data_IF_793605139813
#
_entry.id   IF_793605139813
#
_cell.length_a   1.000
_cell.length_b   1.000
_cell.length_c   1.000
_cell.angle_alpha   90.00
_cell.angle_beta   90.00
_cell.angle_gamma   90.00
#
_symmetry.space_group_name_H-M   'P 1'
#
loop_
_entity.id
_entity.type
_entity.pdbx_description
1 polymer ?
#
# COMPACT_ATOMS: atom_id res chain seq x y z
N UNK A 1 10.75 -14.20 -2.51
CA UNK A 1 9.39 -14.59 -2.88
C UNK A 1 9.55 -13.74 -4.42
N UNK A 2 8.77 -13.88 -5.50
CA UNK A 2 8.96 -12.63 -6.67
C UNK A 2 7.52 -12.79 -6.98
N UNK A 3 6.55 -12.79 -6.27
CA UNK A 3 5.39 -12.40 -6.56
C UNK A 3 4.80 -11.06 -6.69
N UNK A 4 5.35 -10.22 -5.97
CA UNK A 4 5.17 -8.94 -6.17
C UNK A 4 5.76 -8.56 -6.81
N UNK A 5 7.24 -8.22 -7.83
CA UNK A 5 7.91 -8.07 -8.57
C UNK A 5 7.39 -8.76 -9.88
N UNK A 6 6.70 -10.18 -10.32
CA UNK A 6 5.84 -10.87 -11.45
C UNK A 6 4.70 -9.38 -11.46
N UNK A 7 3.76 -9.37 -10.20
CA UNK A 7 2.58 -8.69 -10.30
C UNK A 7 3.74 -7.16 -10.80
N UNK A 8 4.14 -6.77 -10.40
CA UNK A 8 4.26 -5.24 -10.82
C UNK A 8 4.66 -5.34 -11.90
N UNK A 9 5.26 -6.16 -12.58
CA UNK A 9 5.75 -6.22 -14.12
C UNK A 9 4.64 -6.51 -14.72
N UNK A 10 3.48 -7.52 -14.62
CA UNK A 10 3.23 -7.78 -15.61
C UNK A 10 1.37 -6.62 -15.49
N UNK A 11 1.54 -5.61 -14.27
CA UNK A 11 1.08 -4.35 -14.93
C UNK A 11 1.39 -3.68 -15.70
N UNK A 12 2.38 -3.18 -15.63
CA UNK A 12 3.59 -2.11 -16.89
C UNK A 12 3.48 -2.61 -18.25
N UNK A 13 3.28 -4.48 -18.06
CA UNK A 13 2.89 -4.86 -19.46
C UNK A 13 1.75 -4.57 -19.99
N UNK A 14 0.74 -4.73 -19.43
CA UNK A 14 -0.56 -4.27 -19.71
C UNK A 14 -1.02 -3.43 -20.20
N UNK A 15 -0.53 -2.07 -18.79
CA UNK A 15 -0.57 -0.84 -18.79
C UNK A 15 0.77 0.17 -18.91
N UNK A 16 1.30 0.01 -20.24
CA UNK A 16 2.98 0.71 -20.12
C UNK A 16 2.72 2.28 -19.57
N UNK A 17 1.52 3.04 -19.82
CA UNK A 17 1.61 4.71 -19.64
C UNK A 17 0.62 4.96 -18.91
N UNK A 18 -0.21 3.78 -18.59
CA UNK A 18 -1.47 4.43 -17.72
C UNK A 18 -1.64 3.83 -16.49
N UNK A 19 -2.40 4.44 -15.07
CA UNK A 19 -2.69 3.13 -14.47
C UNK A 19 -1.33 3.02 -12.95
N UNK A 20 -0.17 4.20 -13.43
CA UNK A 20 0.73 3.64 -13.11
C UNK A 20 0.97 3.88 -11.94
N UNK A 21 -0.23 3.47 -10.69
CA UNK A 21 0.04 4.16 -9.02
C UNK A 21 0.23 2.17 -8.56
N UNK A 22 1.26 2.03 -8.06
CA UNK A 22 1.58 0.93 -7.18
C UNK A 22 0.64 0.95 -5.97
N UNK A 23 0.66 -0.08 -5.56
CA UNK A 23 -0.14 -0.72 -4.26
C UNK A 23 1.28 -0.90 -3.40
N UNK A 24 1.29 -0.68 -2.07
CA UNK A 24 2.47 -0.76 -1.07
C UNK A 24 2.09 -1.54 -0.37
N UNK A 25 1.00 -2.32 0.18
CA UNK A 25 1.13 -2.44 1.65
C UNK A 25 -0.15 -3.98 1.50
N UNK A 26 0.31 -5.01 0.25
CA UNK A 26 0.18 -6.59 0.27
C UNK A 26 0.81 -6.84 1.01
N UNK A 27 2.42 -6.68 1.02
CA UNK A 27 3.56 -7.53 1.70
C UNK A 27 3.44 -6.95 3.07
N UNK A 28 4.39 -5.53 3.06
CA UNK A 28 4.35 -4.56 4.04
C UNK A 28 5.33 -3.40 3.15
N UNK A 29 5.05 -2.71 3.36
CA UNK A 29 6.45 -1.17 2.63
C UNK A 29 7.27 -1.33 3.10
N UNK A 30 7.94 -1.62 3.96
CA UNK A 30 9.65 -2.67 3.72
C UNK A 30 9.71 -3.20 2.86
N UNK A 31 9.04 -4.30 2.69
CA UNK A 31 9.27 -6.15 1.48
C UNK A 31 8.72 -5.18 0.11
N UNK A 32 8.16 -4.38 -0.18
CA UNK A 32 7.37 -3.27 -1.74
C UNK A 32 8.87 -2.29 -1.78
N UNK A 33 9.94 -1.71 -0.88
CA UNK A 33 10.42 -0.72 -1.35
C UNK A 33 12.05 -1.54 -1.58
N UNK A 34 12.19 -2.93 -1.02
CA UNK A 34 13.45 -3.72 -1.31
C UNK A 34 13.26 -4.37 -3.37
N UNK A 35 11.77 -4.84 -3.26
CA UNK A 35 11.42 -5.07 -4.72
C UNK A 35 11.59 -3.81 -5.97
N UNK A 36 11.21 -2.27 -5.31
CA UNK A 36 10.93 -1.33 -6.13
C UNK A 36 12.30 -0.76 -5.89
N UNK A 37 13.05 -1.35 -7.53
CA UNK A 37 14.59 -0.78 -7.67
C UNK A 37 13.63 0.44 -8.96
N UNK A 38 15.26 0.69 -9.47
CA UNK A 38 14.89 1.81 -9.84
C UNK A 38 14.03 1.75 -11.18
N UNK A 39 14.01 -0.08 -11.89
CA UNK A 39 13.56 0.07 -13.05
C UNK A 39 12.12 0.41 -13.04
N UNK A 40 11.26 -0.04 -11.72
CA UNK A 40 9.83 -0.25 -11.49
C UNK A 40 9.45 1.46 -11.07
N UNK A 41 10.31 1.98 -10.08
CA UNK A 41 10.36 3.27 -9.76
C UNK A 41 10.57 4.46 -10.97
N UNK A 42 11.08 4.42 -12.06
CA UNK A 42 11.01 5.15 -13.00
C UNK A 42 9.63 4.70 -13.61
N UNK A 43 8.95 3.44 -13.88
CA UNK A 43 8.38 3.42 -15.13
C UNK A 43 6.80 4.07 -13.92
N UNK A 44 6.51 3.68 -12.88
CA UNK A 44 5.71 3.81 -12.48
C UNK A 44 5.46 5.28 -12.22
N UNK A 45 4.32 6.21 -12.03
CA UNK A 45 3.98 7.44 -11.83
C UNK A 45 3.93 7.87 -9.96
N UNK A 46 3.22 6.76 -9.34
CA UNK A 46 3.50 7.07 -7.58
C UNK A 46 3.25 5.84 -6.98
N UNK A 47 2.46 5.81 -5.91
CA UNK A 47 2.68 4.68 -4.84
C UNK A 47 0.71 4.90 -4.12
N UNK A 48 0.37 4.36 -3.56
CA UNK A 48 -0.44 3.73 -2.49
C UNK A 48 -0.73 3.97 -1.51
N UNK A 49 -0.87 4.45 -0.27
CA UNK A 49 -1.27 3.94 1.21
C UNK A 49 -2.70 3.43 1.16
N UNK A 50 -2.51 2.38 1.77
CA UNK A 50 -3.56 1.59 1.94
C UNK A 50 -3.68 1.11 3.58
N UNK A 51 -2.56 1.33 4.14
CA UNK A 51 -2.34 0.71 5.39
C UNK A 51 -1.22 1.31 6.36
N UNK A 52 -1.17 1.12 7.55
CA UNK A 52 -0.18 1.81 8.13
C UNK A 52 -0.40 3.25 8.93
N UNK A 53 0.89 3.59 9.34
CA UNK A 53 0.76 5.58 10.07
C UNK A 53 0.88 6.29 8.47
N UNK A 54 0.59 6.35 7.67
CA UNK A 54 0.43 8.04 6.45
C UNK A 54 1.89 8.29 6.37
N UNK A 55 2.04 9.16 7.32
CA UNK A 55 3.39 9.92 7.89
C UNK A 55 4.53 9.01 7.14
N UNK A 56 4.66 8.58 8.16
CA UNK A 56 5.77 6.76 8.20
C UNK A 56 5.72 6.83 6.91
N UNK A 57 4.83 6.33 6.30
CA UNK A 57 4.50 5.26 5.07
C UNK A 57 5.13 6.32 3.70
N UNK A 58 4.83 7.62 3.96
CA UNK A 58 5.57 8.90 2.98
C UNK A 58 6.35 9.21 3.29
N UNK A 59 6.94 9.48 4.42
CA UNK A 59 8.76 9.58 4.63
C UNK A 59 9.45 8.64 3.71
N UNK A 60 9.10 7.54 4.24
CA UNK A 60 9.63 6.19 3.46
C UNK A 60 9.59 6.17 2.01
N UNK A 61 8.67 6.67 1.16
CA UNK A 61 8.41 6.75 -0.26
C UNK A 61 9.09 7.90 -0.93
N UNK A 62 9.45 8.83 -0.19
CA UNK A 62 10.24 9.79 -0.38
C UNK A 62 11.10 9.64 -0.18
N UNK A 63 11.83 9.30 0.58
CA UNK A 63 13.18 8.82 1.17
C UNK A 63 13.82 7.89 -0.34
N UNK A 64 13.30 6.84 -0.21
CA UNK A 64 13.38 5.83 -1.63
C UNK A 64 13.22 5.74 -2.94
N UNK A 65 12.88 7.17 -3.42
CA UNK A 65 13.13 8.22 -4.23
C UNK A 65 13.95 8.61 -4.29
N UNK A 66 14.47 9.44 -3.52
CA UNK A 66 15.39 10.07 -3.07
C UNK A 66 16.75 9.18 -3.28
N UNK A 67 17.04 7.79 -2.42
CA UNK A 67 17.95 6.76 -2.52
C UNK A 67 17.74 6.41 -3.80
N UNK A 68 17.14 6.59 -4.79
CA UNK A 68 17.08 6.01 -6.15
C UNK A 68 17.28 7.01 -7.19
N UNK A 69 17.69 8.65 -6.92
CA UNK A 69 18.32 9.63 -7.44
C UNK A 69 16.73 10.17 -8.30
N UNK A 70 15.81 9.57 -7.93
CA UNK A 70 14.36 10.16 -8.79
C UNK A 70 14.54 11.40 -8.10
N UNK A 71 13.70 12.70 -8.38
CA UNK A 71 12.96 13.33 -7.93
C UNK A 71 11.66 13.33 -7.72
N UNK A 72 11.68 13.16 -6.17
CA UNK A 72 9.76 12.91 -5.51
C UNK A 72 8.92 14.08 -5.72
N UNK A 73 9.27 14.99 -6.63
CA UNK A 73 8.04 15.69 -6.82
C UNK A 73 7.78 15.63 -8.52
N UNK A 74 8.37 14.63 -9.14
CA UNK A 74 7.83 13.69 -10.10
C UNK A 74 6.77 12.60 -10.29
N UNK A 75 6.25 12.19 -8.80
CA UNK A 75 5.96 11.26 -8.44
C UNK A 75 4.58 11.52 -7.88
N UNK A 76 3.76 10.97 -7.66
CA UNK A 76 2.29 10.80 -6.83
C UNK A 76 2.45 10.01 -5.29
N UNK A 77 1.79 10.38 -4.79
CA UNK A 77 1.67 9.51 -3.31
C UNK A 77 0.01 10.04 -3.31
N UNK A 78 -0.74 8.80 -3.10
CA UNK A 78 -2.00 8.48 -3.59
C UNK A 78 -2.51 7.92 -2.15
N UNK A 79 -3.33 8.83 -0.80
CA UNK A 79 -3.64 8.31 0.45
C UNK A 79 -5.50 7.76 0.19
N UNK A 80 -5.37 6.90 0.75
CA UNK A 80 -6.61 6.21 0.56
C UNK A 80 -7.42 5.15 1.70
N UNK A 81 -6.53 5.22 2.89
CA UNK A 81 -6.94 4.24 3.90
C UNK A 81 -8.01 5.05 4.81
N UNK A 82 -9.49 4.71 4.78
CA UNK A 82 -10.32 4.96 5.52
C UNK A 82 -10.46 6.75 5.91
N UNK A 83 -9.54 8.15 4.93
CA UNK A 83 -9.71 9.40 5.00
C UNK A 83 -11.02 10.01 5.85
N UNK A 84 -10.61 11.11 6.25
CA UNK A 84 -11.44 11.97 6.45
C UNK A 84 -11.05 13.49 5.64
N UNK A 85 -11.81 14.67 5.05
CA UNK A 85 -11.16 15.84 4.96
C UNK A 85 -9.60 15.78 5.61
N UNK A 86 -10.62 16.03 7.14
CA UNK A 86 -9.18 16.99 8.39
C UNK A 86 -7.83 15.81 8.20
N UNK A 87 -7.86 14.71 7.89
CA UNK A 87 -6.49 14.03 7.53
C UNK A 87 -5.93 14.26 6.25
N UNK A 88 -6.80 14.53 5.40
CA UNK A 88 -6.23 14.36 4.25
C UNK A 88 -5.85 16.26 3.76
N UNK A 89 -6.12 17.33 4.83
CA UNK A 89 -5.59 18.34 4.85
C UNK A 89 -4.50 18.56 5.56
N UNK A 90 -4.34 17.37 6.39
CA UNK A 90 -3.00 17.47 7.73
C UNK A 90 -1.78 16.91 6.96
N UNK A 91 -2.00 15.57 5.95
CA UNK A 91 -1.59 14.96 5.63
C UNK A 91 -1.04 15.97 3.62
N UNK A 92 -1.46 16.73 3.34
CA UNK A 92 -1.70 17.78 2.28
C UNK A 92 -0.82 18.66 2.82
N UNK A 93 -0.67 19.14 4.00
CA UNK A 93 0.19 20.16 4.74
C UNK A 93 1.61 19.86 4.93
N UNK A 94 1.53 18.71 5.44
CA UNK A 94 2.88 17.85 5.59
C UNK A 94 3.90 17.42 4.15
N UNK A 95 3.22 17.07 3.07
CA UNK A 95 3.50 16.46 1.67
C UNK A 95 3.91 17.71 0.78
N UNK A 96 2.73 18.60 0.58
CA UNK A 96 2.53 19.07 -0.41
C UNK A 96 3.80 20.18 -1.25
N UNK A 97 5.01 20.34 -0.30
CA UNK A 97 6.16 20.60 -1.16
C UNK A 97 7.04 20.04 -1.45
N UNK A 98 6.85 18.64 -1.05
CA UNK A 98 7.73 17.59 -1.39
C UNK A 98 7.55 16.92 -2.94
N UNK A 99 6.25 16.53 -2.87
CA UNK A 99 5.65 15.32 -3.47
C UNK A 99 4.10 15.47 -4.58
N UNK A 100 3.92 15.04 -5.10
CA UNK A 100 2.26 15.76 -5.67
C UNK A 100 1.40 14.42 -4.89
N UNK A 101 0.40 14.73 -4.71
CA UNK A 101 -0.68 14.38 -3.69
C UNK A 101 -2.02 14.23 -4.85
N UNK A 102 -2.39 13.01 -4.09
CA UNK A 102 -3.79 12.46 -4.44
C UNK A 102 -4.22 11.70 -3.22
N UNK A 103 -5.65 11.96 -2.94
CA UNK A 103 -6.66 11.21 -1.73
C UNK A 103 -8.02 10.92 -1.92
N UNK A 104 -8.17 9.82 -1.88
CA UNK A 104 -9.29 8.70 -2.01
C UNK A 104 -10.10 8.67 -0.58
N UNK A 105 -11.53 9.49 -0.76
CA UNK A 105 -12.54 9.38 0.42
C UNK A 105 -13.31 8.79 -0.26
N UNK A 106 -13.33 7.52 0.73
CA UNK A 106 -14.90 6.55 0.61
C UNK A 106 -15.99 7.13 1.09
N UNK A 107 -16.08 6.09 2.31
CA UNK A 107 -17.33 6.39 3.58
C UNK A 107 -17.36 7.54 3.94
N UNK A 108 -16.59 8.41 4.42
CA UNK A 108 -16.80 10.06 4.46
C UNK A 108 -17.16 10.71 4.16
N UNK A 109 -17.05 10.31 2.40
CA UNK A 109 -17.48 11.04 1.55
C UNK A 109 -19.07 10.76 1.14
N UNK A 110 -19.41 9.56 1.12
CA UNK A 110 -20.52 8.90 0.31
C UNK A 110 -21.22 8.13 1.28
N UNK A 111 -21.06 8.47 2.49
CA UNK A 111 -22.27 7.70 3.58
C UNK A 111 -21.57 8.39 5.14
N UNK A 112 -22.19 9.43 4.93
CA UNK A 112 -21.65 10.52 6.27
C UNK A 112 -22.67 11.30 6.52
N UNK A 113 -24.20 10.73 6.79
CA UNK A 113 -24.95 11.28 7.25
C UNK A 113 -25.67 11.39 8.77
N UNK A 114 -26.08 12.41 8.99
CA UNK A 114 -26.60 11.85 10.60
C UNK A 114 -27.31 10.80 10.96
N UNK A 115 -26.89 9.98 11.88
CA UNK A 115 -28.13 9.13 12.78
C UNK A 115 -27.83 8.02 11.57
N UNK A 116 -26.71 7.80 10.90
CA UNK A 116 -26.97 6.82 9.61
C UNK A 116 -25.05 6.06 10.21
N UNK A 117 -25.02 4.63 10.68
CA UNK A 117 -24.05 4.30 10.67
C UNK A 117 -23.51 3.37 9.58
N UNK A 118 -22.56 3.56 8.95
CA UNK A 118 -22.27 2.63 7.81
C UNK A 118 -21.61 1.30 8.15
N UNK A 119 -21.96 0.40 7.19
CA UNK A 119 -21.75 -0.46 7.97
C UNK A 119 -20.35 -1.24 7.26
N UNK A 120 -19.92 -1.84 8.23
CA UNK A 120 -18.25 -2.11 7.13
C UNK A 120 -18.40 -3.49 6.70
N UNK A 121 -18.14 -3.54 5.97
CA UNK A 121 -18.73 -4.85 5.07
C UNK A 121 -17.25 -4.76 3.82
N UNK A 122 -16.77 -6.41 3.94
CA UNK A 122 -15.35 -6.81 2.78
C UNK A 122 -15.41 -7.70 2.18
N UNK A 123 -15.23 -7.66 1.19
CA UNK A 123 -14.92 -9.02 -0.17
C UNK A 123 -13.40 -8.91 -0.26
N UNK A 124 -12.37 -10.32 -0.27
CA UNK A 124 -11.43 -10.41 -0.20
C UNK A 124 -10.85 -11.76 -0.66
N UNK A 125 -10.44 -11.81 -1.65
CA UNK A 125 -9.66 -12.77 -2.14
C UNK A 125 -9.14 -13.62 -1.38
N UNK A 126 -9.56 -14.91 -1.37
CA UNK A 126 -9.09 -16.40 0.03
C UNK A 126 -8.32 -16.89 -0.71
N UNK A 127 -8.50 -17.54 -2.59
CA UNK A 127 -7.43 -18.56 -2.94
C UNK A 127 -7.30 -17.81 -4.65
N UNK A 128 -6.69 -18.63 -4.98
CA UNK A 128 -6.30 -18.44 -6.36
C UNK A 128 -6.17 -20.19 -7.01
N UNK A 129 -6.10 -20.60 -8.10
CA UNK A 129 -5.53 -21.98 -8.06
C UNK A 129 -5.80 -23.17 -6.98
N UNK A 130 -6.88 -23.31 -6.04
CA UNK A 130 -6.95 -24.08 -5.29
C UNK A 130 -6.00 -24.21 -4.10
N UNK A 131 -5.61 -22.68 -3.69
CA UNK A 131 -4.52 -22.46 -3.34
C UNK A 131 -4.86 -21.33 -2.07
N UNK A 132 -4.53 -21.17 -1.02
CA UNK A 132 -4.56 -19.84 -0.25
C UNK A 132 -3.76 -19.03 -0.72
N UNK A 133 -4.49 -17.26 -0.78
CA UNK A 133 -3.48 -16.02 -0.79
C UNK A 133 -3.71 -15.75 0.30
N UNK A 134 -2.82 -14.21 0.58
CA UNK A 134 -3.14 -13.50 1.94
C UNK A 134 -2.87 -11.74 1.65
N UNK A 135 -3.01 -11.38 2.15
CA UNK A 135 -2.58 -9.62 2.28
C UNK A 135 -2.09 -9.98 3.90
N UNK A 136 -0.77 -9.13 4.08
CA UNK A 136 0.12 -9.03 5.46
C UNK A 136 -0.93 -7.59 5.99
N UNK A 137 -0.45 -6.91 4.70
CA UNK A 137 -0.50 -5.30 5.30
C UNK A 137 0.54 -5.04 6.63
N UNK A 138 1.04 -3.30 6.73
CA UNK A 138 0.99 -2.88 7.62
C UNK A 138 0.80 -2.54 8.73
N UNK A 139 -0.48 -2.36 9.02
CA UNK A 139 -1.28 -2.55 10.02
C UNK A 139 -1.48 -3.96 10.75
N UNK A 140 -0.92 -4.52 12.22
CA UNK A 140 -1.43 -5.24 12.74
C UNK A 140 -2.99 -5.79 12.94
N UNK A 141 -3.51 -6.90 12.66
CA UNK A 141 -4.65 -7.32 12.81
C UNK A 141 -5.60 -7.76 11.35
N UNK A 142 -5.18 -6.74 10.44
CA UNK A 142 -5.90 -6.92 9.31
C UNK A 142 -5.17 -8.40 8.05
N UNK A 143 -4.31 -8.86 8.68
CA UNK A 143 -4.17 -10.35 8.10
C UNK A 143 -5.86 -11.39 8.04
N UNK A 144 -5.83 -11.51 6.69
CA UNK A 144 -6.97 -12.07 6.28
C UNK A 144 -6.72 -13.35 5.36
N UNK A 145 -6.25 -14.65 6.06
CA UNK A 145 -6.18 -15.90 5.55
C UNK A 145 -6.15 -16.80 6.89
N UNK A 146 -6.87 -18.28 6.96
CA UNK A 146 -7.10 -18.87 7.39
C UNK A 146 -6.03 -19.64 7.75
N UNK A 147 -5.42 -20.18 6.77
CA UNK A 147 -4.06 -21.04 6.61
C UNK A 147 -2.80 -20.32 7.64
N UNK A 148 -2.69 -20.51 8.55
CA UNK A 148 -1.32 -20.08 9.63
C UNK A 148 -0.48 -20.81 9.05
N UNK A 149 -0.38 -21.52 8.35
CA UNK A 149 1.00 -22.62 7.61
C UNK A 149 1.53 -21.22 6.39
N UNK A 150 0.32 -20.67 5.77
CA UNK A 150 0.86 -20.42 4.40
C UNK A 150 1.02 -18.63 4.50
N UNK A 151 0.42 -18.23 5.56
CA UNK A 151 0.77 -17.10 6.44
C UNK A 151 2.19 -17.04 6.86
N UNK A 152 3.11 -17.69 7.97
CA UNK A 152 3.85 -18.26 8.39
C UNK A 152 5.22 -18.15 6.90
N UNK A 153 4.90 -19.21 5.86
CA UNK A 153 5.64 -19.62 4.56
C UNK A 153 5.99 -18.11 3.90
N UNK A 154 4.56 -17.32 3.84
CA UNK A 154 4.82 -16.22 2.84
C UNK A 154 5.71 -14.68 3.68
N UNK A 155 5.25 -14.59 5.48
CA UNK A 155 6.41 -13.98 6.03
C UNK A 155 7.95 -14.43 6.37
N UNK A 156 8.26 -15.94 5.95
CA UNK A 156 9.63 -16.15 5.60
C UNK A 156 10.40 -16.36 4.36
N UNK A 157 8.81 -16.39 3.11
CA UNK A 157 9.80 -15.60 1.67
C UNK A 157 10.01 -14.37 1.19
N UNK A 158 9.17 -13.27 2.52
CA UNK A 158 9.46 -11.93 2.37
C UNK A 158 10.51 -11.52 3.16
N UNK A 159 10.88 -12.30 4.46
CA UNK A 159 12.02 -11.94 5.38
C UNK A 159 11.16 -10.87 6.33
N UNK A 160 10.05 -11.12 6.82
CA UNK A 160 9.79 -9.96 7.29
C UNK A 160 10.08 -10.42 9.17
N UNK A 161 9.62 -9.91 9.75
CA UNK A 161 10.05 -9.96 11.20
C UNK A 161 9.48 -10.86 12.02
N UNK A 162 9.51 -11.65 13.28
CA UNK A 162 8.82 -12.15 14.01
C UNK A 162 7.88 -11.37 14.43
N UNK A 163 6.85 -12.28 14.16
CA UNK A 163 5.72 -11.30 14.94
C UNK A 163 5.61 -11.62 16.58
N UNK A 164 6.56 -10.53 17.04
CA UNK A 164 6.26 -10.70 18.85
C UNK A 164 4.81 -10.76 19.05
N UNK A 165 4.25 -11.88 20.03
CA UNK A 165 3.08 -11.87 20.49
C UNK A 165 2.80 -11.04 21.54
N UNK A 166 1.91 -10.16 21.22
CA UNK A 166 1.36 -9.13 22.25
C UNK A 166 1.38 -9.48 23.44
N UNK A 167 2.11 -9.00 24.48
CA UNK A 167 1.44 -9.08 25.73
C UNK A 167 0.29 -8.93 26.65
#
# INVERSE_FOLDING_TARGET
ANSQRAALAAWLEEYPDQLGIALTDCITMDAFLRDFGVEFASRYQGLRHDSGDPVEWGEKAIAHYEKLGIDPQSKTLVFSDNLDLRKAVELYRHFSSRVQLSFGIGTRLTCDIPQVKPLNIVIKLVECNGKPVAKLSDSPGKTICHDKAFVRALRKAFDLPHIKKAS
#
